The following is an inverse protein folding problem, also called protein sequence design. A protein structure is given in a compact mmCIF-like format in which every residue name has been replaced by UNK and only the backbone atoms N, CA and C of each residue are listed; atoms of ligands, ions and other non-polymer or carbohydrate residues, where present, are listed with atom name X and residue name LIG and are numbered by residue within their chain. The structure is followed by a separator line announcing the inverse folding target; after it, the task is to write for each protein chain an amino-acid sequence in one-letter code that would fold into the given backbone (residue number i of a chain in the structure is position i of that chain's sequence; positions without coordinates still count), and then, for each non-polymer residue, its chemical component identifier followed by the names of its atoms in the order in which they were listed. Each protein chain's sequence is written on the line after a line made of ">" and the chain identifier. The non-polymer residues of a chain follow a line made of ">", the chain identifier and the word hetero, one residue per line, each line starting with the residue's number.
data_IF_761797602024
#
_entry.id   IF_761797602024
#
_cell.length_a   1.000
_cell.length_b   1.000
_cell.length_c   1.000
_cell.angle_alpha   90.00
_cell.angle_beta   90.00
_cell.angle_gamma   90.00
#
_symmetry.space_group_name_H-M   'P 1'
#
loop_
_entity.id
_entity.type
_entity.pdbx_description
1 polymer ?
#
# COMPACT_ATOMS: atom_id res chain seq x y z
N UNK A 1 0.76 17.41 -3.39
CA UNK A 1 1.89 16.99 -2.49
C UNK A 1 3.21 17.54 -2.70
N UNK A 2 4.10 17.83 -3.97
CA UNK A 2 4.69 18.77 -4.35
C UNK A 2 4.64 20.26 -3.85
N UNK A 3 3.99 20.98 -3.82
CA UNK A 3 3.64 22.50 -3.05
C UNK A 3 3.94 22.09 -2.10
N UNK A 4 3.42 21.38 -0.59
CA UNK A 4 3.26 21.78 0.48
C UNK A 4 4.09 20.77 1.21
N UNK A 5 5.47 19.85 0.22
CA UNK A 5 6.66 19.12 1.05
C UNK A 5 7.73 20.07 0.50
N UNK A 6 7.64 20.91 -0.25
CA UNK A 6 8.17 22.54 -0.91
C UNK A 6 8.40 23.16 0.39
N UNK A 7 6.74 23.40 0.87
CA UNK A 7 7.09 24.73 1.78
C UNK A 7 7.43 24.57 3.28
N UNK A 8 7.28 23.58 3.83
CA UNK A 8 7.48 22.50 4.97
C UNK A 8 9.30 22.02 4.53
N UNK A 9 9.82 21.66 3.57
CA UNK A 9 11.24 21.74 3.54
C UNK A 9 11.97 23.25 3.69
N UNK A 10 11.26 23.87 3.02
CA UNK A 10 12.24 25.71 3.34
C UNK A 10 11.93 26.28 4.39
N UNK A 11 11.11 25.82 5.51
CA UNK A 11 11.04 26.72 6.72
C UNK A 11 11.42 25.32 8.20
N UNK A 12 11.30 24.62 7.58
CA UNK A 12 11.86 23.51 8.83
C UNK A 12 12.96 22.74 8.25
N UNK A 13 13.74 23.19 9.58
CA UNK A 13 15.39 22.29 9.33
C UNK A 13 15.57 20.92 9.52
N UNK A 14 16.19 20.38 8.82
CA UNK A 14 16.47 18.92 8.30
C UNK A 14 16.94 18.14 9.77
N UNK A 15 17.29 18.37 10.11
CA UNK A 15 17.95 18.09 12.10
C UNK A 15 16.96 17.66 13.25
N UNK A 16 15.69 18.60 12.92
CA UNK A 16 14.76 18.48 14.02
C UNK A 16 13.17 17.49 13.55
N UNK A 17 13.08 17.91 12.42
CA UNK A 17 12.27 17.19 11.80
C UNK A 17 12.16 15.12 12.05
N UNK A 18 11.28 14.77 13.00
CA UNK A 18 10.20 13.36 12.64
C UNK A 18 10.05 13.61 11.66
N UNK A 19 9.63 12.12 11.18
CA UNK A 19 8.71 12.30 9.69
C UNK A 19 7.51 12.00 10.47
N UNK A 20 6.75 12.47 11.68
CA UNK A 20 5.52 12.68 12.10
C UNK A 20 5.03 14.11 12.12
N UNK A 21 6.21 14.98 12.86
CA UNK A 21 6.44 16.17 13.33
C UNK A 21 6.43 17.34 12.39
N UNK A 22 6.92 17.14 11.26
CA UNK A 22 7.55 17.97 10.25
C UNK A 22 5.45 19.12 9.76
N UNK A 23 4.47 18.60 9.73
CA UNK A 23 3.86 18.97 9.26
C UNK A 23 3.54 20.51 10.77
N UNK A 24 3.38 19.64 11.94
CA UNK A 24 3.17 20.33 12.86
C UNK A 24 4.33 21.95 13.57
N UNK A 25 5.19 21.48 12.81
CA UNK A 25 6.42 22.12 13.45
C UNK A 25 6.68 23.40 11.89
N UNK A 26 6.57 22.74 10.92
CA UNK A 26 5.84 24.04 9.95
C UNK A 26 4.71 25.02 10.06
N UNK A 27 3.69 24.99 10.79
CA UNK A 27 2.45 25.22 10.96
C UNK A 27 3.16 26.14 12.49
N UNK A 28 3.85 25.85 13.08
CA UNK A 28 4.08 26.30 14.41
C UNK A 28 5.71 27.55 13.98
N UNK A 29 6.03 27.16 13.40
CA UNK A 29 7.45 27.93 12.74
C UNK A 29 6.32 29.61 12.22
N UNK A 30 5.58 29.23 11.18
CA UNK A 30 4.75 30.06 10.84
C UNK A 30 3.66 31.02 11.40
N UNK A 31 3.05 30.68 12.37
CA UNK A 31 2.02 30.96 13.33
C UNK A 31 3.31 31.68 14.46
N UNK A 32 4.22 31.24 14.69
CA UNK A 32 5.08 32.32 15.49
C UNK A 32 5.79 33.52 14.96
N UNK A 33 6.42 33.17 13.69
CA UNK A 33 6.36 34.81 12.53
C UNK A 33 5.36 35.63 12.63
N UNK A 34 4.28 35.00 12.63
CA UNK A 34 2.94 35.34 12.45
C UNK A 34 2.68 36.38 13.43
N UNK A 35 2.95 36.11 14.93
CA UNK A 35 2.38 35.73 15.86
C UNK A 35 0.89 35.31 16.20
N UNK A 36 0.33 34.22 15.55
CA UNK A 36 -0.55 33.56 15.86
C UNK A 36 -0.66 32.68 16.33
N UNK A 37 0.20 32.52 17.56
CA UNK A 37 0.48 30.60 18.00
C UNK A 37 -0.59 30.43 18.47
N UNK A 38 -1.70 30.89 19.02
CA UNK A 38 -2.91 30.61 19.68
C UNK A 38 -3.45 29.33 18.47
N UNK A 39 -3.14 30.15 17.19
CA UNK A 39 -3.70 29.28 16.13
C UNK A 39 -3.20 27.49 15.95
N UNK A 40 -2.22 27.08 16.62
CA UNK A 40 -1.31 26.28 16.60
C UNK A 40 -2.49 24.75 16.91
N UNK A 41 -3.42 25.38 18.09
CA UNK A 41 -4.28 23.80 18.83
C UNK A 41 -5.40 23.79 17.71
N UNK A 42 -6.02 24.81 16.99
CA UNK A 42 -7.08 24.68 16.33
C UNK A 42 -6.87 23.80 14.82
N UNK A 43 -5.34 23.79 14.75
CA UNK A 43 -4.90 23.33 13.18
C UNK A 43 -4.78 21.98 13.87
N UNK A 44 -4.06 21.77 14.88
CA UNK A 44 -3.63 20.74 15.30
C UNK A 44 -4.82 19.70 15.59
N UNK A 45 -6.21 20.19 16.12
CA UNK A 45 -7.26 19.40 16.04
C UNK A 45 -8.10 19.23 15.07
N UNK A 46 -7.84 19.86 13.90
CA UNK A 46 -8.33 19.88 12.55
C UNK A 46 -7.61 18.88 11.67
N UNK A 47 -6.43 18.37 11.85
CA UNK A 47 -5.25 17.89 11.60
C UNK A 47 -6.04 16.59 11.42
N UNK A 48 -6.09 16.30 13.47
CA UNK A 48 -6.74 14.75 14.32
C UNK A 48 -8.04 14.80 13.49
N UNK A 49 -8.75 15.60 12.96
CA UNK A 49 -10.25 15.15 12.18
C UNK A 49 -9.82 14.73 11.49
N UNK A 50 -9.11 15.00 10.69
CA UNK A 50 -8.77 14.88 9.29
C UNK A 50 -8.25 14.10 8.59
N UNK A 51 -7.69 13.37 10.06
CA UNK A 51 -6.84 11.95 9.53
C UNK A 51 -7.49 10.92 9.94
N UNK A 52 -8.61 11.20 11.28
CA UNK A 52 -9.65 10.10 11.59
C UNK A 52 -10.70 9.89 10.72
N UNK A 53 -11.11 11.03 9.75
CA UNK A 53 -11.71 11.03 8.78
C UNK A 53 -11.07 10.29 7.37
N UNK A 54 -9.86 10.40 7.72
CA UNK A 54 -9.22 9.57 6.05
C UNK A 54 -9.13 8.03 6.84
N UNK A 55 -8.81 7.59 8.00
CA UNK A 55 -8.37 6.34 8.17
C UNK A 55 -9.98 5.77 8.18
N UNK A 56 -10.99 6.32 8.96
CA UNK A 56 -12.28 5.53 8.47
C UNK A 56 -12.80 5.22 7.22
N UNK A 57 -12.29 5.87 6.09
CA UNK A 57 -12.32 5.99 4.47
C UNK A 57 -11.39 4.32 4.31
N UNK A 58 -9.91 4.69 5.02
CA UNK A 58 -9.03 3.35 4.63
C UNK A 58 -9.30 1.92 4.90
N UNK A 59 -10.75 1.96 6.06
CA UNK A 59 -10.48 0.67 6.77
C UNK A 59 -11.87 0.51 6.07
N UNK A 60 -12.58 0.72 4.62
CA UNK A 60 -13.65 0.43 3.90
C UNK A 60 -13.42 0.10 3.02
N UNK A 61 -12.03 0.95 2.24
CA UNK A 61 -11.80 0.44 0.90
C UNK A 61 -11.41 -0.97 0.56
N UNK A 62 -9.91 -1.21 1.45
CA UNK A 62 -9.27 -2.00 1.02
C UNK A 62 -9.76 -3.76 1.66
N UNK A 63 -10.84 -3.35 1.93
CA UNK A 63 -11.56 -4.38 2.52
C UNK A 63 -13.10 -4.87 2.04
N UNK A 64 -13.75 -4.08 1.18
CA UNK A 64 -14.49 -3.96 -0.05
C UNK A 64 -13.67 -4.29 -0.96
N UNK A 65 -12.63 -4.10 -1.54
CA UNK A 65 -11.48 -4.69 -2.72
C UNK A 65 -11.32 -6.36 -2.43
N UNK A 66 -11.09 -6.18 -1.19
CA UNK A 66 -10.84 -7.70 -1.25
C UNK A 66 -12.32 -8.93 -0.71
N UNK A 67 -12.97 -8.31 -0.22
CA UNK A 67 -13.93 -8.85 -0.55
C UNK A 67 -15.07 -9.55 -1.68
N UNK A 68 -14.33 -8.46 -3.12
CA UNK A 68 -14.79 -9.11 -4.66
C UNK A 68 -13.98 -9.76 -4.56
N UNK A 69 -12.39 -9.87 -4.18
CA UNK A 69 -11.17 -11.17 -4.41
C UNK A 69 -11.89 -12.63 -3.87
N UNK A 70 -12.68 -12.25 -2.60
CA UNK A 70 -13.04 -13.52 -1.60
C UNK A 70 -14.56 -13.81 -2.26
N UNK A 71 -15.23 -13.43 -3.31
CA UNK A 71 -16.27 -13.78 -4.10
C UNK A 71 -15.94 -14.68 -5.17
N UNK A 72 -14.90 -14.21 -5.76
CA UNK A 72 -14.12 -14.87 -6.54
C UNK A 72 -13.14 -16.05 -6.04
N UNK A 73 -13.76 -16.23 -5.16
CA UNK A 73 -13.30 -17.98 -4.65
C UNK A 73 -11.35 -17.62 -4.49
N UNK A 74 -11.26 -16.38 -4.39
CA UNK A 74 -9.43 -16.62 -3.45
C UNK A 74 -9.15 -17.08 -2.13
N UNK A 75 -10.24 -16.44 -1.45
CA UNK A 75 -10.51 -16.84 -0.06
C UNK A 75 -11.42 -17.59 0.31
N UNK A 76 -11.73 -18.90 1.32
CA UNK A 76 -12.44 -19.28 2.21
C UNK A 76 -13.92 -18.55 1.76
N UNK A 77 -15.03 -19.40 2.04
CA UNK A 77 -16.02 -18.48 1.83
C UNK A 77 -16.52 -18.07 2.90
N UNK A 78 -16.11 -18.01 4.47
CA UNK A 78 -16.52 -17.57 5.36
C UNK A 78 -15.70 -16.49 5.45
N UNK A 79 -14.95 -15.69 4.86
CA UNK A 79 -14.10 -14.53 4.79
C UNK A 79 -15.25 -13.75 3.65
N UNK A 80 -15.83 -14.71 2.61
CA UNK A 80 -16.82 -13.39 1.52
C UNK A 80 -18.54 -13.90 2.31
N UNK A 81 -18.37 -13.60 3.66
CA UNK A 81 -20.03 -13.44 3.72
C UNK A 81 -19.88 -12.46 4.59
N UNK A 82 -21.49 -11.69 4.04
CA UNK A 82 -21.68 -10.11 4.59
C UNK A 82 -22.80 -9.99 5.54
N UNK A 83 -22.75 -9.02 6.36
CA UNK A 83 -24.24 -9.27 7.55
C UNK A 83 -25.38 -7.98 6.43
N UNK A 84 -25.87 -8.02 7.39
CA UNK A 84 -27.67 -7.48 6.99
C UNK A 84 -27.30 -6.40 6.37
N UNK A 85 -26.39 -5.76 6.48
CA UNK A 85 -25.90 -4.19 6.16
C UNK A 85 -24.76 -3.98 4.87
N UNK A 86 -25.03 -5.77 4.28
CA UNK A 86 -23.66 -5.75 3.46
C UNK A 86 -22.11 -5.36 3.85
N UNK A 87 -22.39 -5.35 4.95
CA UNK A 87 -20.68 -5.48 5.34
C UNK A 87 -19.68 -6.34 5.52
N UNK A 88 -18.90 -7.01 4.92
CA UNK A 88 -17.72 -8.10 5.02
C UNK A 88 -16.93 -8.35 6.38
N UNK A 89 -17.74 -8.44 7.44
CA UNK A 89 -17.48 -8.80 8.75
C UNK A 89 -16.17 -9.19 9.15
N UNK A 90 -16.45 -10.55 9.08
CA UNK A 90 -14.71 -11.33 8.91
C UNK A 90 -13.58 -10.72 8.61
N UNK A 91 -13.97 -10.20 7.48
CA UNK A 91 -12.58 -9.14 6.56
C UNK A 91 -12.35 -7.95 7.31
N UNK A 92 -13.21 -7.32 7.86
CA UNK A 92 -13.12 -6.08 9.10
C UNK A 92 -12.44 -6.55 10.40
N UNK A 93 -12.43 -7.86 11.05
CA UNK A 93 -11.93 -8.24 11.69
C UNK A 93 -10.99 -8.36 11.43
N UNK A 94 -10.36 -9.46 10.40
CA UNK A 94 -9.05 -9.84 10.00
C UNK A 94 -8.45 -8.64 9.59
N UNK A 95 -8.64 -7.85 9.33
CA UNK A 95 -8.06 -6.28 9.24
C UNK A 95 -7.60 -5.59 10.23
N UNK A 96 -8.94 -5.53 11.32
CA UNK A 96 -8.65 -4.79 12.31
C UNK A 96 -7.74 -5.51 13.24
N UNK A 97 -7.35 -7.02 13.28
CA UNK A 97 -6.98 -7.86 14.14
C UNK A 97 -5.01 -7.64 13.67
N UNK A 98 -5.40 -8.13 12.44
CA UNK A 98 -3.36 -7.20 11.41
C UNK A 98 -2.98 -5.83 11.82
N UNK A 99 -4.13 -5.03 11.89
CA UNK A 99 -3.21 -3.43 12.33
C UNK A 99 -3.10 -3.42 13.74
N UNK A 100 -4.33 -4.07 14.79
CA UNK A 100 -3.61 -4.33 16.39
C UNK A 100 -2.33 -4.99 16.43
N UNK A 101 -1.79 -6.25 16.12
CA UNK A 101 -0.71 -6.95 16.14
C UNK A 101 -0.01 -5.83 15.42
N UNK A 102 0.49 -5.68 14.09
CA UNK A 102 1.37 -4.63 13.70
C UNK A 102 1.67 -3.37 15.12
N UNK A 103 0.23 -2.86 15.40
CA UNK A 103 0.25 -1.38 16.09
C UNK A 103 1.67 -2.01 17.46
N UNK A 104 1.01 -3.31 17.81
CA UNK A 104 2.27 -3.64 18.87
C UNK A 104 3.65 -3.54 18.72
N UNK A 105 4.00 -3.49 17.78
CA UNK A 105 5.73 -3.65 16.88
C UNK A 105 6.09 -2.31 17.58
N UNK A 106 5.56 -0.96 17.75
CA UNK A 106 5.26 0.25 18.67
C UNK A 106 5.97 0.33 19.70
N UNK A 107 5.17 -0.50 20.67
CA UNK A 107 5.64 -0.82 21.75
C UNK A 107 7.47 -1.23 22.05
N UNK A 108 7.24 -2.20 21.30
CA UNK A 108 8.58 -3.16 21.32
C UNK A 108 9.91 -2.22 20.37
N UNK A 109 9.66 -1.41 19.29
CA UNK A 109 10.65 -0.98 18.90
C UNK A 109 10.79 0.67 19.66
N UNK A 110 12.02 0.86 20.37
CA UNK A 110 12.30 1.85 21.62
C UNK A 110 12.00 3.34 20.40
N UNK A 111 12.31 3.14 18.69
CA UNK A 111 12.17 4.40 18.13
C UNK A 111 11.17 4.46 17.17
N UNK A 112 10.33 5.03 17.48
CA UNK A 112 9.17 5.40 16.76
C UNK A 112 9.54 5.69 15.18
N UNK A 113 10.14 6.30 15.24
CA UNK A 113 10.58 7.07 13.61
C UNK A 113 11.33 5.53 12.64
N UNK A 114 11.89 5.00 12.93
CA UNK A 114 12.37 3.65 12.42
C UNK A 114 11.37 2.95 12.43
N UNK A 115 10.63 2.57 12.73
CA UNK A 115 9.06 2.08 13.08
C UNK A 115 9.04 2.45 11.75
N UNK A 116 8.13 3.93 11.30
CA UNK A 116 7.32 4.12 10.37
C UNK A 116 8.29 4.55 9.23
N UNK A 117 9.40 4.56 9.46
CA UNK A 117 10.22 4.32 7.84
C UNK A 117 10.64 2.70 7.53
N UNK A 118 10.62 1.77 8.38
CA UNK A 118 10.47 0.44 8.14
C UNK A 118 9.23 0.14 7.27
N UNK A 119 8.21 0.64 8.25
CA UNK A 119 6.46 0.23 7.28
C UNK A 119 6.51 1.19 5.73
N UNK A 120 6.93 2.42 6.28
CA UNK A 120 6.74 3.11 4.73
C UNK A 120 7.56 2.39 3.38
N UNK A 121 8.82 1.88 3.92
CA UNK A 121 9.07 1.48 2.67
C UNK A 121 8.89 -0.21 2.52
N UNK A 122 8.50 -0.99 3.78
CA UNK A 122 8.32 -2.09 3.07
C UNK A 122 6.52 -2.17 2.02
N UNK A 123 5.69 -1.03 2.64
CA UNK A 123 4.78 -0.53 2.05
C UNK A 123 4.90 0.38 0.57
N UNK A 124 5.86 0.58 0.30
CA UNK A 124 6.45 0.94 -0.84
C UNK A 124 6.63 0.18 -1.74
N UNK A 125 7.68 -0.83 -1.26
CA UNK A 125 8.00 -2.09 -1.79
C UNK A 125 7.31 -3.13 -2.71
N UNK A 126 6.24 -3.40 -2.12
CA UNK A 126 4.62 -4.02 -2.11
C UNK A 126 4.16 -3.64 -2.94
N UNK A 127 3.97 -2.31 -2.78
CA UNK A 127 3.19 -1.60 -4.13
C UNK A 127 4.38 -1.39 -5.51
N UNK A 128 5.05 -1.27 -5.02
CA UNK A 128 6.10 -1.28 -6.85
C UNK A 128 5.90 -3.03 -7.21
N UNK A 129 5.75 -4.10 -6.59
CA UNK A 129 5.66 -5.50 -7.21
C UNK A 129 4.32 -4.92 -7.93
N UNK A 130 3.19 -4.83 -6.88
CA UNK A 130 2.12 -4.36 -7.55
C UNK A 130 1.96 -4.12 -9.07
N UNK A 131 2.77 -2.52 -9.05
CA UNK A 131 2.25 -1.94 -10.41
C UNK A 131 3.42 -2.58 -11.30
N UNK A 132 4.36 -3.36 -11.09
CA UNK A 132 5.16 -4.22 -12.28
C UNK A 132 4.24 -5.24 -12.64
N UNK A 133 3.79 -6.17 -11.85
CA UNK A 133 2.40 -6.51 -12.46
C UNK A 133 1.16 -5.85 -13.56
N UNK A 134 0.67 -5.02 -13.36
CA UNK A 134 -0.08 -4.14 -13.68
C UNK A 134 0.62 -4.01 -15.10
N UNK A 135 1.88 -3.59 -14.82
CA UNK A 135 2.55 -3.15 -16.14
C UNK A 135 2.63 -3.98 -17.04
N UNK A 136 3.28 -5.32 -16.70
CA UNK A 136 3.30 -6.49 -17.46
C UNK A 136 2.04 -7.14 -17.86
N UNK A 137 0.91 -7.03 -17.15
CA UNK A 137 -0.46 -7.27 -17.39
C UNK A 137 -0.44 -6.60 -18.45
N UNK A 138 -0.66 -5.23 -18.51
CA UNK A 138 -0.79 -4.31 -19.56
C UNK A 138 -0.51 -4.47 -21.00
N UNK A 139 0.97 -4.94 -20.56
CA UNK A 139 1.29 -5.14 -22.20
C UNK A 139 1.39 -6.70 -23.19
N UNK A 140 1.08 -7.79 -21.65
CA UNK A 140 0.45 -8.88 -22.13
C UNK A 140 -1.09 -8.85 -22.43
N UNK A 141 -1.81 -8.16 -21.97
CA UNK A 141 -3.08 -8.04 -22.18
C UNK A 141 -2.89 -7.39 -23.73
N UNK A 142 -2.35 -6.70 -24.14
CA UNK A 142 -2.00 -6.09 -25.13
C UNK A 142 -1.96 -6.80 -26.59
N UNK A 143 -1.33 -7.85 -26.32
CA UNK A 143 -0.62 -8.86 -27.19
C UNK A 143 -1.97 -9.91 -27.28
N UNK A 144 -2.49 -10.38 -25.90
CA UNK A 144 -3.29 -11.41 -25.77
C UNK A 144 -4.44 -11.11 -26.52
N UNK A 145 -5.14 -9.81 -26.05
CA UNK A 145 -6.44 -9.22 -26.45
C UNK A 145 -6.11 -8.49 -27.47
N UNK A 146 -5.41 -8.76 -28.49
CA UNK A 146 -5.66 -7.79 -29.63
C UNK A 146 -6.62 -7.49 -29.96
N UNK A 147 -7.81 -8.21 -30.22
CA UNK A 147 -9.16 -7.60 -30.91
C UNK A 147 -10.13 -7.10 -29.84
N UNK A 148 -10.24 -6.69 -28.69
CA UNK A 148 -10.74 -6.25 -28.15
C UNK A 148 -11.09 -4.90 -28.25
N UNK A 149 -12.30 -3.97 -28.60
CA UNK A 149 -12.41 -2.73 -28.93
C UNK A 149 -12.15 -2.14 -27.24
N UNK A 150 -11.57 -1.45 -27.74
CA UNK A 150 -10.98 -0.41 -26.17
C UNK A 150 -11.53 1.12 -25.90
N UNK A 151 -11.86 1.65 -25.27
CA UNK A 151 -12.59 3.13 -24.80
C UNK A 151 -11.50 4.12 -25.05
N UNK A 152 -10.02 3.66 -24.41
CA UNK A 152 -8.96 4.13 -24.24
C UNK A 152 -7.67 3.43 -24.86
N UNK A 153 -7.16 4.23 -25.63
CA UNK A 153 -5.74 3.99 -26.29
C UNK A 153 -4.56 4.88 -25.81
N UNK A 154 -3.53 4.47 -25.52
CA UNK A 154 -2.06 5.10 -25.10
C UNK A 154 -2.13 5.94 -26.67
N UNK A 155 -1.55 7.28 -26.23
CA UNK A 155 -1.00 7.96 -27.84
C UNK A 155 0.10 7.53 -28.39
N UNK A 156 0.66 7.35 -29.28
CA UNK A 156 1.95 7.07 -30.60
C UNK A 156 1.57 5.09 -30.40
N UNK A 157 0.52 4.93 -30.10
CA UNK A 157 0.30 3.03 -30.83
C UNK A 157 0.84 2.75 -30.18
N UNK A 158 1.83 1.15 -30.54
CA UNK A 158 2.90 0.21 -29.99
C UNK A 158 4.11 1.09 -29.42
N UNK A 159 4.88 2.43 -30.31
CA UNK A 159 5.65 2.93 -29.43
C UNK A 159 5.51 3.43 -28.21
N UNK A 160 4.40 4.40 -28.26
CA UNK A 160 4.16 5.19 -26.77
C UNK A 160 3.85 4.29 -25.61
N UNK A 161 2.88 3.15 -25.67
CA UNK A 161 2.86 1.98 -24.99
C UNK A 161 3.97 1.66 -24.71
N UNK A 162 5.03 1.14 -25.50
CA UNK A 162 6.57 0.60 -25.13
C UNK A 162 7.17 1.05 -24.59
N UNK A 163 7.00 2.65 -24.48
CA UNK A 163 7.72 3.81 -23.89
C UNK A 163 7.21 3.77 -22.35
N UNK A 164 5.64 4.37 -21.98
CA UNK A 164 5.14 4.32 -21.15
C UNK A 164 5.32 3.39 -20.57
N UNK A 165 5.02 1.75 -20.85
CA UNK A 165 5.12 1.04 -19.67
C UNK A 165 6.86 0.79 -19.55
N UNK A 166 7.63 1.09 -20.14
CA UNK A 166 8.92 0.80 -19.94
C UNK A 166 9.53 1.67 -18.89
N UNK A 167 9.21 2.75 -19.19
CA UNK A 167 9.13 3.97 -18.23
C UNK A 167 8.91 3.99 -16.81
N UNK A 168 7.85 3.15 -16.60
CA UNK A 168 6.88 2.60 -15.83
C UNK A 168 7.45 1.74 -14.90
N UNK A 169 7.88 0.61 -15.52
CA UNK A 169 9.02 -0.55 -14.99
C UNK A 169 10.12 -0.12 -14.69
N UNK A 170 10.89 0.92 -15.58
CA UNK A 170 12.09 1.42 -14.79
C UNK A 170 12.01 1.90 -13.74
N UNK A 171 10.59 3.00 -13.57
CA UNK A 171 10.32 4.00 -12.27
C UNK A 171 10.12 2.84 -11.03
N UNK A 172 9.84 1.49 -11.27
CA UNK A 172 9.40 0.82 -10.38
C UNK A 172 10.38 -0.47 -9.85
N UNK A 173 11.54 -0.42 -10.76
CA UNK A 173 12.94 -1.05 -10.00
C UNK A 173 14.05 -0.26 -9.60
N UNK A 174 13.93 0.83 -10.19
CA UNK A 174 14.68 2.24 -9.35
C UNK A 174 14.74 2.42 -8.00
N UNK A 175 13.09 2.39 -7.74
CA UNK A 175 12.38 2.54 -6.20
C UNK A 175 12.36 1.51 -5.52
N UNK A 176 12.35 0.13 -5.97
CA UNK A 176 12.96 -0.68 -5.18
C UNK A 176 14.31 -0.81 -4.84
N UNK A 177 14.87 -0.96 -5.77
CA UNK A 177 16.54 -0.18 -5.39
C UNK A 177 16.94 0.73 -4.16
N UNK A 178 16.23 1.94 -4.47
CA UNK A 178 16.82 2.67 -3.34
C UNK A 178 15.71 2.56 -2.28
N UNK A 179 14.53 1.78 -2.38
CA UNK A 179 14.27 1.35 -1.27
C UNK A 179 15.18 0.66 0.20
N UNK A 180 16.01 -0.22 -0.58
CA UNK A 180 17.24 -0.46 0.17
C UNK A 180 18.51 0.32 1.01
N UNK A 181 17.98 1.65 0.80
CA UNK A 181 18.91 2.97 1.40
C UNK A 181 18.23 2.84 2.81
N UNK A 182 19.52 2.48 3.58
CA UNK A 182 18.63 2.36 5.39
C UNK A 182 19.44 3.54 5.64
N UNK A 183 18.66 4.38 6.54
CA UNK A 183 19.17 5.46 7.03
C UNK A 183 20.36 5.03 8.15
N UNK A 184 21.59 5.95 8.31
CA UNK A 184 22.68 5.97 9.37
C UNK A 184 22.35 5.63 10.43
N UNK A 185 20.96 5.77 11.35
CA UNK A 185 20.99 5.17 12.66
C UNK A 185 20.30 3.84 12.51
N UNK A 186 20.55 3.31 11.72
CA UNK A 186 20.24 1.80 11.69
C UNK A 186 21.80 0.97 11.16
N UNK A 187 21.71 0.19 10.84
CA UNK A 187 22.79 -1.28 10.65
C UNK A 187 21.97 -1.56 9.41
N UNK A 188 23.25 -1.44 8.36
CA UNK A 188 22.65 -1.55 6.89
C UNK A 188 22.12 -3.19 6.21
N UNK A 189 23.22 -4.00 7.55
CA UNK A 189 22.44 -5.42 7.46
C UNK A 189 21.52 -5.37 8.13
N UNK A 190 20.51 -5.00 9.58
CA UNK A 190 19.40 -5.44 10.36
C UNK A 190 18.48 -4.72 9.58
N UNK A 191 18.87 -3.48 8.53
CA UNK A 191 17.84 -2.89 7.79
C UNK A 191 16.91 -3.33 6.49
N UNK A 192 18.54 -4.09 5.85
CA UNK A 192 18.30 -4.89 5.01
C UNK A 192 17.51 -6.45 5.07
N UNK A 193 18.00 -6.93 6.51
CA UNK A 193 17.53 -8.38 6.38
C UNK A 193 15.97 -7.79 6.89
N UNK A 194 15.55 -6.92 7.71
CA UNK A 194 14.09 -6.57 8.08
C UNK A 194 13.68 -6.25 6.99
N UNK A 195 13.53 -5.62 5.93
CA UNK A 195 12.99 -5.46 4.99
C UNK A 195 13.15 -6.44 4.22
N UNK A 196 13.82 -7.35 3.72
CA UNK A 196 13.40 -8.59 3.05
C UNK A 196 12.52 -9.47 3.67
N UNK A 197 12.73 -9.55 5.45
CA UNK A 197 11.77 -10.72 5.66
C UNK A 197 10.30 -9.97 6.24
N UNK A 198 10.10 -8.97 6.13
CA UNK A 198 9.12 -8.01 6.09
C UNK A 198 8.09 -7.98 4.64
N UNK A 199 8.93 -7.69 3.40
CA UNK A 199 8.63 -8.17 2.35
C UNK A 199 8.02 -9.62 2.13
N UNK A 200 8.92 -10.52 2.51
CA UNK A 200 8.37 -11.95 2.47
C UNK A 200 7.54 -12.66 3.40
N UNK A 201 7.03 -12.03 4.51
CA UNK A 201 5.96 -12.31 5.29
C UNK A 201 4.64 -11.48 4.98
N UNK A 202 4.65 -10.30 4.04
CA UNK A 202 3.91 -9.35 3.77
C UNK A 202 3.11 -9.73 2.37
N UNK A 203 4.25 -10.43 1.63
CA UNK A 203 3.42 -11.25 0.66
C UNK A 203 3.57 -12.78 0.23
N UNK A 204 3.04 -12.81 1.60
CA UNK A 204 2.45 -14.68 1.72
C UNK A 204 1.43 -14.58 1.87
N UNK A 205 0.16 -13.70 2.22
CA UNK A 205 -0.95 -13.37 2.44
C UNK A 205 -1.70 -13.74 0.58
N UNK A 206 -0.81 -12.73 -0.24
CA UNK A 206 -1.36 -13.03 -1.73
C UNK A 206 -0.84 -14.73 -2.22
N UNK A 207 0.24 -14.46 -1.87
CA UNK A 207 0.50 -15.56 -2.52
C UNK A 207 0.23 -17.04 -1.69
N UNK A 208 -0.86 -17.24 -0.86
CA UNK A 208 -1.82 -17.96 -0.57
C UNK A 208 -3.10 -18.08 -1.07
N UNK A 209 -3.54 -16.76 -0.98
CA UNK A 209 -4.61 -16.33 -1.82
C UNK A 209 -4.94 -17.24 -3.56
N UNK A 210 -3.44 -16.97 -4.19
CA UNK A 210 -3.56 -17.64 -5.17
C UNK A 210 -3.09 -19.29 -5.70
N UNK A 211 -3.14 -19.77 -4.66
CA UNK A 211 -2.67 -20.84 -4.63
C UNK A 211 -3.80 -21.36 -4.01
N UNK A 212 -5.23 -20.98 -3.32
CA UNK A 212 -6.13 -21.20 -2.60
C UNK A 212 -6.94 -21.47 -3.91
N UNK A 213 -7.34 -20.70 -4.97
CA UNK A 213 -7.95 -20.67 -6.07
C UNK A 213 -7.64 -21.16 -7.09
N UNK A 214 -6.00 -21.70 -7.21
CA UNK A 214 -5.59 -22.87 -8.04
C UNK A 214 -6.18 -24.32 -7.78
N UNK A 215 -5.52 -24.20 -6.30
CA UNK A 215 -6.54 -25.70 -5.88
C UNK A 215 -7.98 -26.04 -6.31
N UNK A 216 -8.57 -25.05 -6.03
CA UNK A 216 -9.78 -25.07 -5.71
C UNK A 216 -10.50 -24.88 -7.16
N UNK A 217 -10.01 -24.42 -8.08
CA UNK A 217 -10.02 -24.58 -9.97
C UNK A 217 -9.87 -26.14 -10.04
N UNK A 218 -8.73 -26.17 -9.69
CA UNK A 218 -8.36 -27.92 -10.33
C UNK A 218 -8.94 -29.26 -9.52
N UNK A 219 -9.67 -28.84 -8.19
CA UNK A 219 -10.41 -30.00 -7.57
C UNK A 219 -11.61 -30.05 -8.47
N UNK A 220 -12.47 -28.45 -9.20
CA UNK A 220 -13.60 -28.46 -9.92
C UNK A 220 -13.41 -29.28 -11.04
N UNK A 221 -12.65 -29.08 -11.74
CA UNK A 221 -12.01 -29.77 -13.05
C UNK A 221 -12.25 -30.92 -12.58
N UNK A 222 -11.46 -31.86 -11.46
CA UNK A 222 -11.09 -33.39 -11.56
C UNK A 222 -13.14 -33.60 -11.31
N UNK A 223 -13.56 -33.43 -10.53
CA UNK A 223 -14.81 -33.62 -10.11
C UNK A 223 -16.02 -33.40 -11.29
N UNK A 224 -15.73 -32.57 -12.13
CA UNK A 224 -16.35 -32.22 -13.98
C UNK A 224 -16.44 -33.86 -14.73
N UNK A 225 -14.90 -33.98 -14.55
CA UNK A 225 -14.35 -35.04 -15.62
C UNK A 225 -14.86 -36.59 -15.08
N UNK A 226 -14.53 -36.52 -13.08
CA UNK A 226 -14.65 -37.92 -12.70
C UNK A 226 -16.83 -37.48 -12.72
N UNK A 227 -17.76 -37.21 -12.99
CA UNK A 227 -18.68 -37.14 -13.45
C UNK A 227 -19.30 -37.13 -14.48
N UNK A 228 -18.38 -37.17 -15.13
CA UNK A 228 -18.73 -37.26 -17.34
C UNK A 228 -17.76 -39.03 -17.86
N UNK A 229 -17.39 -39.32 -17.04
CA UNK A 229 -17.13 -40.76 -17.32
C UNK A 229 -18.17 -41.77 -16.01
#
# INVERSE_FOLDING_TARGET
>A
LTACSLSISSVVSSDHASLSEGVILAFKTFFDDLNLSFMLPVIALAIVFGTLASLNNWIIAPTKSLHVAAKDQFMPLALSKENQNQAPVALLLLQGAIVSVLSLVFILVPNVNQGMWLLNILMTQLYMVMYVCIFISFLVSRRKHANIERPFRVPGGKVGMSVVAGLGLISCMITIVVSFDVPAGISAETGAYALVLGFIAFSLPAIAAVMYRNRKVRSQAQLIEALAS
#
